data_IF_039692326949
#
_entry.id   IF_039692326949
#
_cell.length_a   1.000
_cell.length_b   1.000
_cell.length_c   1.000
_cell.angle_alpha   90.00
_cell.angle_beta   90.00
_cell.angle_gamma   90.00
#
_symmetry.space_group_name_H-M   'P 1'
#
loop_
_entity.id
_entity.type
_entity.pdbx_description
1 polymer ?
#
# COMPACT_ATOMS: atom_id res chain seq x y z
N UNK A 1 1.49 -16.45 13.75
CA UNK A 1 0.22 -16.60 13.47
C UNK A 1 -0.42 -17.65 12.40
N UNK A 2 -0.55 -19.01 13.17
CA UNK A 2 -0.92 -20.06 12.50
C UNK A 2 -2.35 -20.43 11.49
N UNK A 3 -2.56 -19.91 10.27
CA UNK A 3 -3.52 -19.81 9.73
C UNK A 3 -3.90 -21.71 9.56
N UNK A 4 -4.78 -22.14 10.98
CA UNK A 4 -5.60 -23.27 10.37
C UNK A 4 -6.69 -22.54 10.01
N UNK A 5 -7.46 -24.03 9.29
CA UNK A 5 -8.76 -23.88 8.37
C UNK A 5 -10.19 -23.41 9.06
N UNK A 6 -10.01 -22.76 10.26
CA UNK A 6 -11.10 -22.31 10.83
C UNK A 6 -11.52 -20.59 10.43
N UNK A 7 -10.34 -19.94 10.03
CA UNK A 7 -10.87 -18.50 9.37
C UNK A 7 -11.52 -18.84 8.14
N UNK A 8 -11.78 -19.27 7.23
CA UNK A 8 -12.89 -19.97 6.48
C UNK A 8 -13.74 -20.52 6.39
N UNK A 9 -15.33 -20.33 6.77
CA UNK A 9 -16.48 -20.63 7.46
C UNK A 9 -16.62 -21.78 8.08
N UNK A 10 -17.39 -20.94 9.51
CA UNK A 10 -18.82 -21.67 9.84
C UNK A 10 -20.20 -21.30 10.46
N UNK A 11 -20.28 -20.45 9.24
CA UNK A 11 -21.53 -19.92 9.67
C UNK A 11 -22.52 -20.20 8.34
N UNK A 12 -23.68 -20.69 7.99
CA UNK A 12 -24.97 -21.17 6.93
C UNK A 12 -25.58 -19.97 7.27
N UNK A 13 -26.16 -19.51 6.02
CA UNK A 13 -27.27 -18.37 5.02
C UNK A 13 -28.71 -19.33 5.70
N UNK A 14 -29.65 -18.47 5.41
CA UNK A 14 -31.20 -18.98 5.65
C UNK A 14 -31.34 -20.44 4.38
N UNK A 15 -30.30 -20.36 3.50
CA UNK A 15 -30.42 -21.13 2.26
C UNK A 15 -29.65 -22.20 2.71
N UNK A 16 -28.96 -22.71 3.86
CA UNK A 16 -28.41 -23.87 4.46
C UNK A 16 -26.78 -23.71 3.72
N UNK A 17 -26.38 -22.86 2.75
CA UNK A 17 -25.37 -22.93 2.17
C UNK A 17 -24.29 -22.29 3.21
N UNK A 18 -23.05 -22.38 2.79
CA UNK A 18 -21.63 -21.23 4.03
C UNK A 18 -21.79 -20.48 3.25
N UNK A 19 -21.18 -19.34 3.72
CA UNK A 19 -21.02 -17.72 3.51
C UNK A 19 -19.78 -17.61 4.01
N UNK A 20 -18.57 -16.62 2.81
CA UNK A 20 -16.85 -16.67 3.39
C UNK A 20 -17.32 -15.27 4.22
N UNK A 21 -16.61 -15.41 4.90
CA UNK A 21 -16.11 -13.97 5.80
C UNK A 21 -15.59 -12.35 4.69
N UNK A 22 -15.32 -12.92 3.94
CA UNK A 22 -14.61 -11.76 3.21
C UNK A 22 -15.82 -11.54 1.67
N UNK A 23 -16.24 -10.75 1.27
CA UNK A 23 -17.52 -10.89 0.78
C UNK A 23 -17.21 -9.66 -0.28
N UNK A 24 -17.49 -9.12 -1.77
CA UNK A 24 -17.69 -8.24 -2.54
C UNK A 24 -19.07 -7.94 -2.49
N UNK A 25 -19.30 -6.34 -2.52
CA UNK A 25 -20.61 -6.06 -2.60
C UNK A 25 -21.02 -6.02 -4.27
N UNK A 26 -20.23 -5.75 -5.14
CA UNK A 26 -20.20 -5.99 -6.58
C UNK A 26 -19.20 -6.70 -7.62
N UNK A 27 -19.84 -7.28 -8.63
CA UNK A 27 -18.07 -7.91 -9.52
C UNK A 27 -19.06 -9.07 -10.34
N UNK A 28 -18.05 -9.67 -10.96
CA UNK A 28 -18.66 -10.84 -11.85
C UNK A 28 -19.44 -12.23 -11.35
N UNK A 29 -19.59 -12.64 -10.18
CA UNK A 29 -19.96 -13.80 -9.53
C UNK A 29 -21.04 -12.77 -8.73
N UNK A 30 -21.95 -11.76 -9.32
CA UNK A 30 -23.09 -11.49 -8.90
C UNK A 30 -23.86 -12.10 -9.68
N UNK A 31 -25.30 -12.66 -8.83
CA UNK A 31 -26.62 -13.38 -9.68
C UNK A 31 -27.35 -12.48 -10.32
N UNK A 32 -28.24 -13.15 -11.44
CA UNK A 32 -28.90 -12.32 -11.91
C UNK A 32 -30.36 -13.17 -11.87
N UNK A 33 -30.05 -14.29 -12.31
CA UNK A 33 -31.69 -14.96 -11.70
C UNK A 33 -31.25 -16.44 -11.63
N UNK A 34 -30.14 -16.69 -10.83
CA UNK A 34 -29.32 -18.25 -10.17
C UNK A 34 -29.20 -18.44 -8.62
N UNK A 35 -29.67 -19.38 -7.97
CA UNK A 35 -29.39 -19.87 -6.79
C UNK A 35 -27.98 -19.81 -6.48
N UNK A 36 -27.24 -19.03 -5.49
CA UNK A 36 -25.77 -19.11 -5.54
C UNK A 36 -25.49 -20.57 -5.26
N UNK A 37 -24.25 -20.47 -5.29
CA UNK A 37 -23.42 -22.12 -5.02
C UNK A 37 -23.13 -21.69 -3.81
N UNK A 38 -23.13 -23.22 -2.83
CA UNK A 38 -21.96 -23.08 -1.88
C UNK A 38 -20.81 -23.19 -1.92
N UNK A 39 -20.23 -22.11 -0.99
CA UNK A 39 -18.73 -21.82 -1.09
C UNK A 39 -17.76 -23.09 -0.44
N UNK A 40 -18.42 -23.61 -0.02
CA UNK A 40 -17.92 -24.93 1.20
C UNK A 40 -17.73 -25.97 0.32
N UNK A 41 -18.33 -25.88 -1.27
CA UNK A 41 -18.23 -27.18 -2.14
C UNK A 41 -17.13 -26.83 -2.84
N UNK A 42 -16.83 -25.83 -3.03
CA UNK A 42 -16.19 -25.01 -3.89
C UNK A 42 -14.51 -24.65 -3.67
N UNK A 43 -13.20 -24.95 -4.35
CA UNK A 43 -11.87 -24.60 -4.31
C UNK A 43 -12.13 -23.23 -4.05
N UNK A 44 -11.86 -22.58 -2.44
CA UNK A 44 -11.72 -21.14 -2.80
C UNK A 44 -10.27 -20.76 -2.44
N UNK A 45 -9.46 -21.66 -2.64
CA UNK A 45 -8.10 -21.16 -2.37
C UNK A 45 -7.38 -20.95 -3.74
N UNK A 46 -8.39 -21.59 -5.01
CA UNK A 46 -7.92 -21.84 -6.59
C UNK A 46 -7.57 -20.21 -6.88
N UNK A 47 -5.93 -19.72 -7.45
CA UNK A 47 -5.84 -18.81 -7.66
C UNK A 47 -6.85 -17.37 -8.83
N UNK A 48 -7.72 -18.33 -9.78
CA UNK A 48 -8.94 -18.02 -10.16
C UNK A 48 -10.42 -17.87 -9.62
N UNK A 49 -10.39 -18.42 -8.32
CA UNK A 49 -11.60 -18.40 -7.47
C UNK A 49 -11.83 -17.13 -6.96
N UNK A 50 -13.35 -16.59 -7.36
CA UNK A 50 -14.04 -15.19 -7.74
C UNK A 50 -14.85 -15.37 -6.24
N UNK A 51 -14.97 -14.49 -5.47
CA UNK A 51 -16.09 -14.35 -4.16
C UNK A 51 -17.09 -14.07 -4.85
N UNK A 52 -18.59 -14.45 -4.39
CA UNK A 52 -20.03 -13.91 -4.44
C UNK A 52 -20.05 -12.72 -4.55
N UNK A 53 -20.59 -12.14 -5.32
CA UNK A 53 -21.47 -10.51 -5.21
C UNK A 53 -22.39 -10.53 -5.36
N UNK A 54 -23.17 -8.96 -4.48
CA UNK A 54 -24.24 -8.32 -4.17
C UNK A 54 -25.04 -8.41 -6.00
N UNK A 55 -24.21 -7.21 -6.30
CA UNK A 55 -24.65 -6.38 -7.98
C UNK A 55 -23.37 -7.30 -8.57
N UNK A 56 -23.82 -8.13 -10.14
CA UNK A 56 -23.59 -8.36 -11.00
C UNK A 56 -23.20 -7.34 -11.89
N UNK A 57 -21.46 -7.13 -12.32
CA UNK A 57 -20.94 -6.52 -12.92
C UNK A 57 -19.81 -6.92 -13.92
N UNK A 58 -18.83 -6.59 -14.79
CA UNK A 58 -18.20 -7.71 -15.27
C UNK A 58 -17.04 -7.26 -14.55
N UNK A 59 -16.84 -6.64 -14.01
CA UNK A 59 -15.54 -6.11 -13.00
C UNK A 59 -15.92 -5.23 -11.51
N UNK A 60 -15.58 -5.77 -10.39
CA UNK A 60 -15.35 -4.93 -9.25
C UNK A 60 -15.01 -3.58 -9.55
N UNK A 61 -16.22 -2.58 -8.59
CA UNK A 61 -15.77 -1.04 -8.38
C UNK A 61 -15.00 -0.67 -7.51
N UNK A 62 -14.55 0.59 -7.62
CA UNK A 62 -13.41 0.65 -6.50
C UNK A 62 -14.49 0.87 -5.27
N UNK A 63 -14.29 1.48 -4.04
CA UNK A 63 -15.24 1.49 -3.04
C UNK A 63 -14.56 2.82 -2.44
N UNK A 64 -15.62 3.47 -2.23
CA UNK A 64 -15.23 5.14 -1.16
C UNK A 64 -15.32 4.55 0.39
N UNK A 65 -14.62 4.20 0.72
CA UNK A 65 -14.20 4.26 2.12
C UNK A 65 -13.28 5.04 2.75
N UNK A 66 -12.87 5.71 3.80
CA UNK A 66 -11.24 5.84 3.86
C UNK A 66 -10.51 5.16 4.10
N UNK A 67 -9.31 5.69 3.66
CA UNK A 67 -8.28 4.84 3.32
C UNK A 67 -7.10 5.10 4.80
N UNK A 68 -6.27 4.23 5.77
CA UNK A 68 -5.62 4.75 6.33
C UNK A 68 -4.35 5.09 6.22
N UNK A 69 -4.04 6.12 6.47
CA UNK A 69 -1.83 6.59 6.24
C UNK A 69 -1.66 5.53 7.50
N UNK A 70 -0.37 5.75 7.17
CA UNK A 70 0.79 5.37 7.98
C UNK A 70 1.88 6.32 8.26
N UNK A 71 2.48 6.90 9.12
CA UNK A 71 3.82 7.74 8.64
C UNK A 71 4.64 7.73 9.46
N UNK A 72 6.00 8.05 9.33
CA UNK A 72 6.86 7.91 10.43
C UNK A 72 8.08 9.07 10.15
N UNK A 73 8.43 9.52 11.08
CA UNK A 73 9.65 10.40 10.86
C UNK A 73 9.39 11.64 11.35
N UNK A 74 10.22 12.75 10.52
CA UNK A 74 9.70 14.80 11.20
C UNK A 74 8.57 15.06 10.45
N UNK A 75 7.77 15.30 11.20
CA UNK A 75 6.33 15.86 11.05
C UNK A 75 5.41 14.79 10.62
N UNK A 76 5.54 13.14 11.12
CA UNK A 76 4.62 12.54 11.52
C UNK A 76 3.71 12.58 12.18
N UNK A 77 3.49 13.30 12.93
CA UNK A 77 2.42 13.95 14.34
C UNK A 77 1.23 14.69 13.03
N UNK A 78 1.19 15.04 12.10
CA UNK A 78 0.37 15.68 11.57
C UNK A 78 -0.64 14.69 11.00
N UNK A 79 -0.54 13.38 10.81
CA UNK A 79 -1.04 12.53 10.21
C UNK A 79 -2.04 11.50 11.66
N UNK A 80 -3.10 12.54 12.02
CA UNK A 80 -3.40 11.96 13.63
C UNK A 80 -4.79 12.02 13.39
N UNK A 81 -5.69 12.74 12.25
CA UNK A 81 -7.00 12.12 12.17
C UNK A 81 -7.55 12.36 10.60
N UNK A 82 -8.66 12.58 10.28
CA UNK A 82 -9.57 11.77 9.19
C UNK A 82 -9.04 13.54 8.60
N UNK A 83 -8.43 13.54 7.40
CA UNK A 83 -8.15 14.36 6.66
C UNK A 83 -8.50 13.85 4.43
N UNK A 84 -8.58 14.87 4.00
CA UNK A 84 -8.58 15.04 2.55
C UNK A 84 -7.38 14.49 1.98
N UNK A 85 -7.51 13.62 1.05
CA UNK A 85 -6.88 12.85 -0.19
C UNK A 85 -5.36 13.53 -0.63
N UNK A 86 -5.62 15.38 -0.42
CA UNK A 86 -4.88 15.98 -1.16
C UNK A 86 -3.83 16.54 0.24
N UNK A 87 -3.95 16.58 1.61
CA UNK A 87 -3.60 16.68 2.84
C UNK A 87 -2.21 15.98 2.60
N UNK A 88 -2.21 15.00 2.54
CA UNK A 88 -1.33 14.15 2.20
C UNK A 88 0.24 14.67 1.16
N UNK A 89 0.05 15.27 0.68
CA UNK A 89 1.02 16.40 -0.66
C UNK A 89 1.38 17.44 -0.27
N UNK A 90 0.15 18.38 1.03
CA UNK A 90 0.48 19.49 1.42
C UNK A 90 1.27 19.28 2.77
N UNK A 91 1.36 18.04 3.77
CA UNK A 91 1.83 17.55 4.41
C UNK A 91 3.45 17.52 4.31
N UNK A 92 3.18 16.50 3.32
CA UNK A 92 4.84 16.09 3.03
C UNK A 92 5.62 17.16 2.53
N UNK A 93 4.92 18.42 1.61
CA UNK A 93 5.63 19.36 1.59
C UNK A 93 5.75 20.22 2.40
N UNK A 94 5.44 20.70 3.29
CA UNK A 94 5.58 21.29 4.35
C UNK A 94 6.57 20.80 5.33
N UNK A 95 6.97 19.45 5.62
CA UNK A 95 7.58 18.93 6.00
C UNK A 95 9.18 18.51 5.04
N UNK A 96 9.13 19.15 4.01
CA UNK A 96 10.38 18.70 3.19
C UNK A 96 10.19 20.46 2.55
N UNK A 97 9.88 21.47 3.26
CA UNK A 97 10.27 22.76 2.94
C UNK A 97 10.43 23.42 1.61
N UNK A 98 9.33 22.62 0.74
CA UNK A 98 9.42 22.45 -0.68
C UNK A 98 8.10 23.46 -0.86
N UNK A 99 7.87 23.81 -2.22
CA UNK A 99 6.68 24.65 -3.06
C UNK A 99 6.40 25.93 -2.23
N UNK A 100 5.09 25.97 -1.80
CA UNK A 100 4.31 27.31 -0.91
C UNK A 100 4.87 26.89 0.58
N UNK A 101 5.47 26.00 0.61
CA UNK A 101 6.46 26.00 2.13
C UNK A 101 7.30 26.27 2.18
N UNK A 102 8.25 26.94 1.65
CA UNK A 102 9.88 27.17 1.74
C UNK A 102 9.93 27.77 3.12
N UNK A 103 9.13 29.02 2.90
CA UNK A 103 8.99 30.07 3.96
C UNK A 103 8.38 29.65 5.50
N UNK A 104 8.36 28.48 5.57
CA UNK A 104 7.87 28.17 7.18
C UNK A 104 8.85 28.31 8.44
N UNK A 105 8.36 28.85 9.52
CA UNK A 105 9.50 28.98 11.25
C UNK A 105 10.55 27.70 11.03
N UNK A 106 10.24 26.64 11.00
CA UNK A 106 11.18 25.18 10.81
C UNK A 106 11.89 25.17 9.56
N UNK A 107 11.22 25.80 8.83
CA UNK A 107 12.15 26.13 7.25
C UNK A 107 13.74 27.22 7.44
N UNK A 108 12.81 28.05 8.01
CA UNK A 108 13.65 29.42 8.21
C UNK A 108 15.05 29.24 8.88
N UNK A 109 15.13 27.98 9.52
CA UNK A 109 16.57 28.14 10.03
C UNK A 109 17.86 27.99 9.43
N UNK A 110 18.11 29.06 9.45
CA UNK A 110 19.35 29.19 8.26
C UNK A 110 20.20 28.81 9.45
N UNK A 111 20.92 27.91 9.51
CA UNK A 111 21.93 27.22 10.10
C UNK A 111 23.08 28.50 10.68
N UNK A 112 22.79 28.54 12.02
CA UNK A 112 24.16 29.03 12.76
C UNK A 112 25.15 28.12 12.64
N UNK A 113 25.78 28.20 12.06
CA UNK A 113 27.47 27.22 11.65
C UNK A 113 27.17 25.84 12.72
N UNK A 114 27.71 25.03 11.50
CA UNK A 114 28.56 23.79 12.45
C UNK A 114 27.07 22.46 11.52
N UNK A 115 27.34 21.79 10.35
CA UNK A 115 27.50 20.67 10.30
C UNK A 115 27.46 20.28 8.45
N UNK A 116 28.44 20.81 7.80
CA UNK A 116 28.99 20.33 6.42
C UNK A 116 28.71 18.49 6.59
N UNK A 117 27.83 17.97 6.13
CA UNK A 117 27.39 16.87 6.44
C UNK A 117 28.22 16.47 4.64
N UNK A 118 29.53 16.49 4.71
CA UNK A 118 30.07 16.29 3.22
C UNK A 118 30.47 14.23 3.14
N UNK A 119 28.47 13.89 3.23
CA UNK A 119 28.59 12.73 3.64
C UNK A 119 27.94 11.84 2.19
N UNK A 120 28.10 11.84 0.62
CA UNK A 120 27.17 10.88 -0.19
C UNK A 120 28.53 10.94 -1.55
N UNK A 121 29.39 11.70 -1.58
CA UNK A 121 30.55 12.03 -2.90
C UNK A 121 31.95 11.16 -2.56
N UNK A 122 31.73 9.86 -1.95
CA UNK A 122 33.28 9.07 -1.84
C UNK A 122 32.93 8.01 -2.02
N UNK A 123 31.74 7.17 -2.08
CA UNK A 123 31.76 5.83 -2.06
C UNK A 123 31.90 5.62 -3.68
N UNK A 124 31.30 6.02 -4.61
CA UNK A 124 31.06 6.14 -6.51
C UNK A 124 32.49 5.94 -7.03
N UNK A 125 33.61 6.32 -6.37
CA UNK A 125 34.66 6.65 -7.02
C UNK A 125 35.41 5.69 -6.93
N UNK A 126 35.41 4.84 -5.27
CA UNK A 126 36.16 3.02 -5.12
C UNK A 126 35.42 2.49 -6.56
N UNK A 127 34.38 2.39 -6.41
CA UNK A 127 33.21 0.99 -7.57
C UNK A 127 34.06 1.22 -8.68
N UNK A 128 34.19 2.57 -9.58
CA UNK A 128 34.62 2.86 -10.31
C UNK A 128 36.06 2.52 -10.32
N UNK A 129 37.08 2.70 -10.15
CA UNK A 129 38.58 2.52 -9.73
C UNK A 129 38.80 0.24 -9.77
N UNK A 130 37.82 0.41 -9.25
CA UNK A 130 37.67 -1.23 -8.66
C UNK A 130 37.40 -2.28 -9.92
N UNK A 131 36.48 -1.62 -10.54
CA UNK A 131 35.54 -2.03 -11.85
C UNK A 131 36.90 -1.88 -13.27
N UNK A 132 37.62 -0.68 -12.95
CA UNK A 132 38.25 -0.73 -14.11
C UNK A 132 39.73 -1.49 -14.22
N UNK A 133 40.07 -2.05 -12.44
CA UNK A 133 41.19 -2.67 -12.73
C UNK A 133 40.56 -3.96 -12.87
N UNK A 134 39.50 -4.48 -12.50
CA UNK A 134 39.15 -5.75 -12.66
C UNK A 134 39.15 -5.93 -14.06
N UNK A 135 38.63 -5.15 -14.92
CA UNK A 135 39.18 -5.00 -16.79
C UNK A 135 39.57 -5.22 -17.18
N UNK A 136 40.80 -4.19 -16.68
CA UNK A 136 42.15 -4.52 -17.03
C UNK A 136 42.80 -5.75 -17.09
N UNK A 137 42.34 -6.44 -15.60
CA UNK A 137 43.09 -7.94 -15.85
C UNK A 137 42.67 -8.93 -16.51
N UNK A 138 41.38 -8.41 -17.19
CA UNK A 138 40.58 -9.80 -17.75
C UNK A 138 41.01 -9.56 -19.38
N UNK A 139 41.49 -8.20 -20.04
CA UNK A 139 42.19 -8.11 -21.05
C UNK A 139 43.64 -8.13 -21.63
N UNK A 140 44.16 -7.95 -20.17
CA UNK A 140 45.52 -8.62 -20.59
C UNK A 140 45.95 -10.08 -20.12
#
# INVERSE_FOLDING_TARGET
MRVDNTIFFVLQGRDNKSYLTSSYFNGPRGLMNEIRSDPATENTFANNYTAQSLVSLSSATHSAEDVPIYANGPYSELFHSSMDNTFIAHAIMYSLCIGPYTHQSHCDNKPTSGSQFTGFRQHSYHYVVFLCILLYNFLH
#
